data_IF_500921287832
#
_entry.id   IF_500921287832
#
_cell.length_a   1.000
_cell.length_b   1.000
_cell.length_c   1.000
_cell.angle_alpha   90.00
_cell.angle_beta   90.00
_cell.angle_gamma   90.00
#
_symmetry.space_group_name_H-M   'P 1'
#
loop_
_entity.id
_entity.type
_entity.pdbx_description
1 polymer ?
#
# COMPACT_ATOMS: atom_id res chain seq x y z
N UNK A 1 -9.01 12.70 -15.96
CA UNK A 1 -8.22 12.29 -15.09
C UNK A 1 -9.18 11.42 -13.72
N UNK A 2 -9.05 10.69 -13.48
CA UNK A 2 -9.91 10.18 -12.35
C UNK A 2 -9.96 10.83 -10.85
N UNK A 3 -11.05 11.60 -10.74
CA UNK A 3 -11.60 12.48 -9.58
C UNK A 3 -11.53 12.07 -8.75
N UNK A 4 -10.98 11.50 -7.07
CA UNK A 4 -11.17 10.80 -5.99
C UNK A 4 -12.24 11.63 -5.25
N UNK A 5 -13.46 10.89 -4.81
CA UNK A 5 -14.04 11.26 -4.24
C UNK A 5 -13.95 11.51 -2.55
N UNK A 6 -14.82 11.84 -2.02
CA UNK A 6 -14.85 12.34 -0.24
C UNK A 6 -14.24 10.55 0.23
N UNK A 7 -15.89 10.09 -0.28
CA UNK A 7 -15.70 8.53 0.07
C UNK A 7 -14.48 7.55 -0.03
N UNK A 8 -13.90 8.03 -1.72
CA UNK A 8 -12.75 7.58 -1.69
C UNK A 8 -11.27 7.42 -1.24
N UNK A 9 -11.48 9.08 -0.49
CA UNK A 9 -10.37 9.51 0.00
C UNK A 9 -10.47 9.19 1.81
N UNK A 10 -11.49 9.21 2.40
CA UNK A 10 -11.87 8.42 3.43
C UNK A 10 -11.48 6.73 3.48
N UNK A 11 -12.14 6.18 2.48
CA UNK A 11 -11.41 4.31 2.45
C UNK A 11 -10.14 4.36 1.93
N UNK A 12 -9.44 5.49 1.57
CA UNK A 12 -7.82 4.99 1.30
C UNK A 12 -7.31 5.12 2.31
N UNK A 13 -7.74 6.33 3.93
CA UNK A 13 -7.15 6.84 4.70
C UNK A 13 -7.28 5.28 5.64
N UNK A 14 -8.65 4.95 5.99
CA UNK A 14 -8.92 3.94 6.57
C UNK A 14 -7.68 2.65 6.10
N UNK A 15 -7.73 2.13 5.14
CA UNK A 15 -7.02 0.83 4.73
C UNK A 15 -5.14 1.28 4.99
N UNK A 16 -4.99 2.73 4.92
CA UNK A 16 -3.57 3.27 5.36
C UNK A 16 -3.29 2.57 6.60
N UNK A 17 -4.41 3.30 7.65
CA UNK A 17 -4.32 2.94 8.99
C UNK A 17 -3.98 1.45 9.33
N UNK A 18 -5.26 0.39 8.80
CA UNK A 18 -4.83 -0.62 9.01
C UNK A 18 -3.56 -1.20 8.33
N UNK A 19 -3.12 -0.65 7.41
CA UNK A 19 -2.36 -1.53 7.09
C UNK A 19 -0.60 -0.88 7.60
N UNK A 20 -0.93 0.69 8.23
CA UNK A 20 0.36 0.78 8.88
C UNK A 20 0.57 0.18 10.67
N UNK A 21 -0.81 -0.34 10.69
CA UNK A 21 -0.78 -0.58 12.54
C UNK A 21 0.02 -2.25 12.02
N UNK A 22 -0.57 -3.26 10.85
CA UNK A 22 0.05 -4.41 10.41
C UNK A 22 1.54 -4.42 10.27
N UNK A 23 1.85 -3.65 9.61
CA UNK A 23 4.19 -3.00 9.76
C UNK A 23 4.25 -2.81 10.94
N UNK A 24 3.30 -2.40 12.04
CA UNK A 24 4.14 -1.68 13.19
C UNK A 24 3.86 -3.22 14.14
N UNK A 25 3.34 -3.98 13.73
CA UNK A 25 3.39 -5.77 14.60
C UNK A 25 4.61 -6.44 13.91
N UNK A 26 4.64 -5.75 12.75
CA UNK A 26 5.97 -6.76 11.95
C UNK A 26 7.14 -6.56 12.90
N UNK A 27 7.37 -4.81 12.86
CA UNK A 27 8.94 -4.36 13.41
C UNK A 27 8.68 -4.87 14.72
N UNK A 28 7.74 -4.87 15.06
CA UNK A 28 8.00 -5.38 16.88
C UNK A 28 7.70 -6.69 17.49
N UNK A 29 7.26 -7.62 16.45
CA UNK A 29 8.25 -9.02 16.06
C UNK A 29 6.81 -9.51 16.87
N UNK A 30 5.50 -8.87 16.84
CA UNK A 30 4.49 -9.78 17.30
C UNK A 30 3.17 -10.09 15.88
N UNK A 31 4.11 -10.00 14.70
CA UNK A 31 3.47 -10.71 13.44
C UNK A 31 5.12 -11.23 12.69
N UNK A 32 5.12 -12.77 12.04
CA UNK A 32 6.35 -12.88 11.78
C UNK A 32 6.11 -12.73 10.43
N UNK A 33 6.84 -13.18 9.82
CA UNK A 33 7.66 -12.72 8.20
C UNK A 33 6.38 -13.41 7.16
N UNK A 34 6.14 -15.18 7.87
CA UNK A 34 4.83 -15.47 6.83
C UNK A 34 3.55 -15.19 6.94
N UNK A 35 3.40 -15.03 8.33
CA UNK A 35 2.03 -14.20 8.69
C UNK A 35 2.15 -12.73 7.71
N UNK A 36 3.12 -12.27 7.88
CA UNK A 36 2.74 -11.07 6.98
C UNK A 36 2.74 -10.50 5.47
N UNK A 37 3.71 -11.77 5.06
CA UNK A 37 4.09 -12.12 3.40
C UNK A 37 2.12 -11.67 2.85
N UNK A 38 1.40 -12.30 3.20
CA UNK A 38 -0.26 -12.52 2.17
C UNK A 38 -0.57 -11.16 2.52
N UNK A 39 -0.31 -10.14 3.72
CA UNK A 39 -0.93 -9.09 3.95
C UNK A 39 -0.03 -8.12 3.33
N UNK A 40 1.60 -7.83 3.13
CA UNK A 40 1.85 -6.96 2.09
C UNK A 40 1.34 -7.12 1.03
N UNK A 41 1.48 -8.48 0.21
CA UNK A 41 0.93 -8.71 -1.31
C UNK A 41 0.20 -8.52 -1.61
N UNK A 42 -1.25 -8.52 -0.98
CA UNK A 42 -2.71 -7.62 -0.83
C UNK A 42 -2.15 -6.15 -1.25
N UNK A 43 -1.49 -5.80 -0.63
CA UNK A 43 -1.15 -4.30 -0.41
C UNK A 43 -0.52 -3.69 -1.35
N UNK A 44 0.13 -4.50 -2.21
CA UNK A 44 1.03 -4.70 -3.17
C UNK A 44 2.35 -4.03 -2.69
N UNK A 45 2.87 -4.15 -1.73
CA UNK A 45 4.71 -4.84 -1.56
C UNK A 45 5.11 -5.77 -0.95
N UNK A 46 5.91 -6.10 -2.27
CA UNK A 46 6.53 -7.30 -2.77
C UNK A 46 7.99 -7.22 -1.75
N UNK A 47 8.34 -7.79 -1.32
CA UNK A 47 10.38 -8.05 -0.89
C UNK A 47 10.56 -8.94 -2.19
N UNK A 48 11.84 -7.97 -2.63
CA UNK A 48 12.89 -8.64 -3.95
C UNK A 48 14.19 -9.21 -2.97
N UNK A 49 15.09 -8.97 -3.45
CA UNK A 49 15.96 -10.01 -3.12
C UNK A 49 16.75 -8.92 -2.26
N UNK A 50 17.04 -7.71 -2.71
CA UNK A 50 17.69 -7.14 -2.12
C UNK A 50 16.39 -5.56 -1.68
N UNK A 51 15.45 -5.53 -1.62
CA UNK A 51 14.46 -4.54 -1.34
C UNK A 51 13.13 -4.51 -1.21
N UNK A 52 12.55 -3.60 -0.85
CA UNK A 52 10.83 -4.21 -1.54
C UNK A 52 10.75 -3.01 -2.47
N UNK A 53 9.66 -3.66 -3.40
CA UNK A 53 8.67 -2.91 -4.58
C UNK A 53 7.39 -3.11 -4.08
N UNK A 54 6.90 -1.26 -4.29
CA UNK A 54 5.66 -0.94 -4.13
C UNK A 54 4.78 -0.85 -5.48
N UNK A 55 3.54 -1.69 -6.05
CA UNK A 55 2.80 -1.32 -7.20
C UNK A 55 1.80 -0.41 -6.77
N UNK A 56 1.55 0.72 -7.37
CA UNK A 56 0.62 1.61 -6.96
C UNK A 56 -0.33 1.36 -8.55
N UNK A 57 -1.37 0.97 -7.95
CA UNK A 57 -2.83 1.27 -8.82
C UNK A 57 -3.13 2.68 -9.51
N UNK A 58 -3.19 2.60 -10.50
CA UNK A 58 -3.57 4.02 -11.70
C UNK A 58 -4.86 3.87 -12.00
N UNK A 59 -5.41 4.77 -11.33
CA UNK A 59 -7.23 4.63 -12.62
C UNK A 59 -6.70 5.06 -14.06
N UNK A 60 -7.69 3.83 -15.03
CA UNK A 60 -7.37 3.85 -16.38
C UNK A 60 -5.95 4.35 -16.88
N UNK A 61 -4.87 3.87 -15.99
CA UNK A 61 -3.67 4.38 -16.67
C UNK A 61 -3.04 5.72 -16.98
N UNK A 62 -4.39 6.93 -15.77
CA UNK A 62 -3.64 8.27 -16.74
C UNK A 62 -3.26 8.73 -15.52
N UNK A 63 -1.96 9.10 -15.71
CA UNK A 63 -1.25 10.33 -14.73
C UNK A 63 -1.20 11.59 -15.21
N UNK A 64 -1.39 12.65 -14.47
CA UNK A 64 -0.33 13.77 -14.74
C UNK A 64 1.39 14.58 -14.71
N UNK A 65 1.68 15.37 -15.40
CA UNK A 65 3.10 15.75 -15.11
C UNK A 65 3.39 15.79 -13.83
N UNK A 66 2.20 16.52 -12.79
CA UNK A 66 2.13 16.82 -11.41
C UNK A 66 2.60 15.30 -11.03
N UNK A 67 1.70 14.10 -11.39
CA UNK A 67 2.05 12.87 -10.16
C UNK A 67 2.92 12.39 -10.27
N UNK A 68 3.85 12.88 -11.50
CA UNK A 68 5.04 11.90 -12.21
C UNK A 68 6.39 12.38 -11.45
N UNK A 69 6.49 13.95 -11.12
CA UNK A 69 7.41 14.67 -10.54
C UNK A 69 7.01 14.11 -8.92
#
# INVERSE_FOLDING_TARGET
>A
MYDYTEFDRAFLAERNAQFRAQVARRLDGALTEEEFKPLRLMNGLYLQLHAYMLRVAIPYGTLSSRQMR
#
